data_IF_614795497196
#
_entry.id   IF_614795497196
#
_cell.length_a   1.000
_cell.length_b   1.000
_cell.length_c   1.000
_cell.angle_alpha   90.00
_cell.angle_beta   90.00
_cell.angle_gamma   90.00
#
_symmetry.space_group_name_H-M   'P 1'
#
loop_
_entity.id
_entity.type
_entity.pdbx_description
1 polymer ?
#
# COMPACT_ATOMS: atom_id res chain seq x y z
N UNK A 1 -1.65 0.31 -18.45
CA UNK A 1 -1.75 0.64 -17.21
C UNK A 1 -1.44 -0.38 -15.74
N UNK A 2 -1.05 -1.21 -16.14
CA UNK A 2 -0.28 -1.87 -14.96
C UNK A 2 0.84 -1.50 -14.07
N UNK A 3 1.57 -1.00 -15.32
CA UNK A 3 2.62 0.08 -14.69
C UNK A 3 2.52 0.77 -13.61
N UNK A 4 1.57 1.84 -13.83
CA UNK A 4 1.23 2.64 -13.09
C UNK A 4 0.94 1.95 -11.13
N UNK A 5 0.39 1.24 -11.39
CA UNK A 5 -0.41 0.11 -10.43
C UNK A 5 0.85 -0.41 -9.90
N UNK A 6 2.11 -1.00 -10.66
CA UNK A 6 3.38 -1.78 -9.77
C UNK A 6 3.77 -0.13 -9.09
N UNK A 7 4.10 0.66 -9.93
CA UNK A 7 4.44 1.80 -8.95
C UNK A 7 4.29 2.20 -7.77
N UNK A 8 3.07 2.26 -7.61
CA UNK A 8 1.81 2.63 -6.67
C UNK A 8 2.35 1.44 -5.61
N UNK A 9 2.36 0.43 -5.87
CA UNK A 9 2.33 -1.06 -5.00
C UNK A 9 4.10 -1.10 -4.29
N UNK A 10 4.83 -0.92 -5.71
CA UNK A 10 6.11 -0.83 -4.83
C UNK A 10 5.96 0.20 -3.88
N UNK A 11 5.86 1.29 -4.39
CA UNK A 11 5.87 2.86 -3.14
C UNK A 11 5.29 2.14 -1.88
N UNK A 12 3.90 1.83 -2.07
CA UNK A 12 3.29 1.61 -0.37
C UNK A 12 4.05 0.45 0.28
N UNK A 13 5.44 -1.09 -0.78
CA UNK A 13 5.51 -1.85 -0.14
C UNK A 13 6.92 -1.18 0.67
N UNK A 14 7.18 -0.15 0.21
CA UNK A 14 8.85 0.20 0.65
C UNK A 14 8.29 1.55 1.32
N UNK A 15 7.26 2.01 1.43
CA UNK A 15 6.33 2.76 2.73
C UNK A 15 6.01 1.92 4.28
N UNK A 16 5.86 1.04 3.82
CA UNK A 16 5.86 -0.24 4.68
C UNK A 16 7.02 -0.97 5.41
N UNK A 17 7.82 -1.22 4.77
CA UNK A 17 8.72 -1.25 5.29
C UNK A 17 9.92 -0.25 6.30
N UNK A 18 9.53 1.04 5.42
CA UNK A 18 10.38 1.99 5.88
C UNK A 18 9.65 2.82 7.71
N UNK A 19 8.17 2.22 7.85
CA UNK A 19 7.67 2.52 8.95
C UNK A 19 7.94 1.56 9.66
N UNK A 20 8.00 0.09 9.62
CA UNK A 20 7.64 -1.27 10.08
C UNK A 20 8.86 -1.92 10.40
N UNK A 21 9.76 -1.13 9.47
CA UNK A 21 11.02 -2.76 9.05
C UNK A 21 10.98 -3.78 8.98
N UNK A 22 10.01 -4.41 8.31
CA UNK A 22 9.08 -5.61 8.38
C UNK A 22 8.24 -5.46 7.15
N UNK A 23 7.99 -6.90 6.84
CA UNK A 23 6.87 -6.87 5.46
C UNK A 23 5.78 -7.90 6.24
N UNK A 24 6.35 -8.32 7.15
CA UNK A 24 5.24 -9.50 8.03
C UNK A 24 4.08 -9.14 8.67
N UNK A 25 2.84 -9.26 7.68
CA UNK A 25 1.51 -8.64 8.25
C UNK A 25 1.02 -9.36 9.97
N UNK A 26 1.69 -10.41 10.70
CA UNK A 26 1.68 -10.15 11.87
C UNK A 26 2.25 -8.87 13.20
N UNK A 27 3.02 -8.50 12.39
CA UNK A 27 3.90 -7.85 13.02
C UNK A 27 3.65 -6.15 12.65
N UNK A 28 3.50 -6.25 11.35
CA UNK A 28 2.24 -4.72 11.27
C UNK A 28 1.52 -4.69 11.82
N UNK A 29 0.17 -4.91 11.53
CA UNK A 29 -1.16 -5.55 12.49
C UNK A 29 -0.43 -5.57 14.07
N UNK A 30 0.17 -5.42 14.75
CA UNK A 30 0.74 -5.52 16.09
C UNK A 30 1.21 -4.19 16.57
N UNK A 31 1.69 -3.47 15.80
CA UNK A 31 2.35 -2.24 15.78
C UNK A 31 1.25 -1.13 15.12
N UNK A 32 0.69 -1.27 14.47
CA UNK A 32 -0.66 -0.33 13.41
C UNK A 32 -1.30 0.40 14.63
N UNK A 33 -1.76 -0.26 16.13
CA UNK A 33 -2.61 0.67 16.75
C UNK A 33 -1.55 1.67 17.42
N UNK A 34 -0.75 1.74 17.62
CA UNK A 34 0.38 2.63 18.27
C UNK A 34 0.87 3.67 16.99
N UNK A 35 0.99 4.00 16.15
CA UNK A 35 1.29 4.20 14.68
C UNK A 35 0.36 5.62 14.54
N UNK A 36 0.45 6.39 13.55
CA UNK A 36 -0.24 7.73 13.61
C UNK A 36 -1.12 7.15 12.10
N UNK A 37 -2.51 7.76 12.67
CA UNK A 37 -3.52 6.91 11.50
C UNK A 37 -3.07 7.85 10.50
N UNK A 38 -2.91 9.53 10.50
CA UNK A 38 -2.65 9.54 9.16
C UNK A 38 -1.58 8.89 8.26
N UNK A 39 -0.45 8.65 8.53
CA UNK A 39 0.65 7.57 8.17
C UNK A 39 0.30 6.06 7.76
N UNK A 40 -0.79 5.70 8.19
CA UNK A 40 -1.22 4.61 8.39
C UNK A 40 -2.53 4.59 6.99
N UNK A 41 -3.43 5.49 6.95
CA UNK A 41 -4.28 5.82 6.23
C UNK A 41 -3.38 6.42 4.69
N UNK A 42 -2.32 7.03 4.56
CA UNK A 42 -1.55 7.00 3.06
C UNK A 42 -0.75 5.87 2.58
N UNK A 43 -0.49 4.62 3.18
CA UNK A 43 0.09 3.84 3.11
C UNK A 43 -0.75 3.17 2.43
N UNK A 44 -2.63 2.85 3.41
CA UNK A 44 -3.83 2.14 2.72
C UNK A 44 -3.85 2.53 1.24
N UNK A 45 -4.01 3.71 1.26
CA UNK A 45 -4.28 4.17 -0.29
C UNK A 45 -3.02 3.98 -1.37
N UNK A 46 -2.29 4.46 -0.92
CA UNK A 46 -1.13 3.68 -1.64
C UNK A 46 -1.57 2.33 -2.34
N UNK A 47 -1.46 1.76 -1.37
CA UNK A 47 -1.50 -0.19 -1.54
C UNK A 47 -3.23 -0.40 -2.36
N UNK A 48 -4.10 0.19 -1.96
CA UNK A 48 -5.56 0.43 -2.82
C UNK A 48 -5.24 0.63 -4.24
N UNK A 49 -4.24 1.64 -3.99
CA UNK A 49 -4.41 2.24 -5.40
C UNK A 49 -3.23 0.90 -6.62
N UNK A 50 -2.38 0.71 -5.86
CA UNK A 50 -1.68 -0.74 -6.54
C UNK A 50 -2.70 -1.42 -6.70
N UNK A 51 -3.46 -2.26 -5.87
CA UNK A 51 -4.44 -3.11 -5.71
C UNK A 51 -5.57 -2.90 -7.07
N UNK A 52 -6.41 -1.91 -7.01
CA UNK A 52 -7.01 -1.64 -8.22
C UNK A 52 -6.59 -1.37 -9.29
N UNK A 53 -5.09 -0.96 -9.45
CA UNK A 53 -4.39 -0.98 -11.10
C UNK A 53 -4.41 -2.47 -11.73
N UNK A 54 -3.95 -3.54 -10.85
CA UNK A 54 -3.83 -4.82 -11.08
C UNK A 54 -5.23 -5.86 -11.68
N UNK A 55 -6.11 -5.31 -11.04
CA UNK A 55 -7.63 -6.01 -10.76
C UNK A 55 -8.21 -5.14 -12.08
N UNK A 56 -7.77 -4.78 -12.83
CA UNK A 56 -8.38 -3.57 -13.91
C UNK A 56 -9.97 -3.10 -13.76
N UNK A 57 -9.94 -2.65 -12.49
CA UNK A 57 -11.12 -1.68 -11.84
C UNK A 57 -10.94 0.02 -11.47
N UNK A 58 -11.71 0.89 -12.59
CA UNK A 58 -12.45 1.40 -13.48
C UNK A 58 -11.75 2.74 -12.42
N UNK A 59 -10.79 3.64 -13.31
CA UNK A 59 -10.87 4.20 -14.64
C UNK A 59 -10.02 4.12 -15.69
N UNK A 60 -9.67 2.93 -15.76
CA UNK A 60 -8.25 2.68 -17.06
C UNK A 60 -9.23 1.07 -17.59
N UNK A 61 -9.89 1.62 -18.47
CA UNK A 61 -10.41 0.28 -19.26
C UNK A 61 -9.92 0.47 -20.81
N UNK A 62 -8.74 0.89 -20.74
CA UNK A 62 -8.28 0.43 -22.14
C UNK A 62 -6.54 1.11 -21.86
#
# INVERSE_FOLDING_TARGET
MNRVGDMGLSIGYFALFALFGSLDYATIFSIVPFMNETAITIIGILLLTGAMAKSAQIPLHS
#
